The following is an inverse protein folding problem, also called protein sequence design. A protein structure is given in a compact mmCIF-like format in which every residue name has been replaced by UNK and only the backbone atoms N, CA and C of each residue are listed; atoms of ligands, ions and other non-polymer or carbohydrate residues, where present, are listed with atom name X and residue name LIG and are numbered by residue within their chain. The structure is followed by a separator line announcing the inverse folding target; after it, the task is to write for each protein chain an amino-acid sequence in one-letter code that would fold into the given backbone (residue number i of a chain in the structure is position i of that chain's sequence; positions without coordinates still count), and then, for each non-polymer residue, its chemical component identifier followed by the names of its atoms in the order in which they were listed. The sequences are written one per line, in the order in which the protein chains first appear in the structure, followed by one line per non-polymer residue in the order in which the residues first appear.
data_IF_043854991073
#
_entry.id   IF_043854991073
#
_cell.length_a   1.000
_cell.length_b   1.000
_cell.length_c   1.000
_cell.angle_alpha   90.00
_cell.angle_beta   90.00
_cell.angle_gamma   90.00
#
_symmetry.space_group_name_H-M   'P 1'
#
loop_
_entity.id
_entity.type
_entity.pdbx_description
1 polymer ?
#
# COMPACT_ATOMS: atom_id res chain seq x y z
N UNK A 1 -5.66 39.71 1.58
CA UNK A 1 -5.06 38.24 2.25
C UNK A 1 -5.26 37.44 1.11
N UNK A 2 -3.71 36.96 0.54
CA UNK A 2 -4.05 36.03 -0.86
C UNK A 2 -3.85 34.97 0.16
N UNK A 3 -4.86 33.84 -0.18
CA UNK A 3 -5.27 32.18 0.16
C UNK A 3 -4.49 31.49 -1.02
N UNK A 4 -3.25 30.75 -1.07
CA UNK A 4 -2.63 30.27 -1.57
C UNK A 4 -3.56 28.69 -1.76
N UNK A 5 -4.04 28.20 -2.45
CA UNK A 5 -3.80 26.81 -2.62
C UNK A 5 -3.30 25.63 -1.96
N UNK A 6 -3.52 24.69 -1.29
CA UNK A 6 -2.71 23.53 -0.72
C UNK A 6 -2.74 22.66 -1.64
N UNK A 7 -1.49 21.82 -1.68
CA UNK A 7 -1.13 20.80 -2.98
C UNK A 7 -2.25 19.54 -2.84
N UNK A 8 -3.42 19.23 -1.79
CA UNK A 8 -3.81 17.81 -1.62
C UNK A 8 -5.12 17.61 -2.50
N UNK A 9 -5.09 18.31 -3.85
CA UNK A 9 -6.32 18.62 -4.62
C UNK A 9 -6.00 17.54 -5.68
N UNK A 10 -4.13 17.80 -5.81
CA UNK A 10 -3.71 17.21 -7.31
C UNK A 10 -3.72 15.73 -7.33
N UNK A 11 -3.61 15.00 -6.19
CA UNK A 11 -3.07 13.62 -5.94
C UNK A 11 -4.53 12.85 -5.93
N UNK A 12 -5.42 13.64 -5.91
CA UNK A 12 -7.14 12.64 -6.07
C UNK A 12 -7.47 12.49 -7.86
N UNK A 13 -6.88 13.74 -8.51
CA UNK A 13 -6.68 13.46 -9.82
C UNK A 13 -5.41 12.54 -11.30
N UNK A 14 -4.79 11.77 -10.49
CA UNK A 14 -4.44 10.85 -10.88
C UNK A 14 -4.96 9.64 -11.65
N UNK A 15 -5.57 9.18 -10.58
CA UNK A 15 -6.45 8.20 -10.48
C UNK A 15 -7.48 7.99 -11.50
N UNK A 16 -7.91 8.91 -12.65
CA UNK A 16 -9.19 8.93 -12.91
C UNK A 16 -8.86 8.49 -14.71
N UNK A 17 -8.10 8.72 -15.14
CA UNK A 17 -7.76 8.86 -16.34
C UNK A 17 -7.32 7.39 -16.88
N UNK A 18 -7.08 6.36 -16.35
CA UNK A 18 -7.05 4.86 -17.28
C UNK A 18 -8.30 4.42 -17.85
N UNK A 19 -9.92 4.72 -17.52
CA UNK A 19 -10.67 3.89 -17.79
C UNK A 19 -11.22 4.79 -18.96
N UNK A 20 -11.56 5.75 -19.76
CA UNK A 20 -12.05 6.43 -21.42
C UNK A 20 -11.19 6.27 -22.19
N UNK A 21 -10.60 5.22 -23.11
CA UNK A 21 -10.61 4.93 -24.49
C UNK A 21 -11.18 3.66 -24.46
N UNK A 22 -12.51 2.98 -25.31
CA UNK A 22 -12.63 2.21 -26.19
C UNK A 22 -14.53 2.60 -25.95
N UNK A 23 -14.87 3.12 -26.69
CA UNK A 23 -16.67 3.12 -27.50
C UNK A 23 -16.14 3.97 -28.77
N UNK A 24 -16.08 4.26 -29.63
CA UNK A 24 -16.56 3.92 -30.95
C UNK A 24 -16.05 3.94 -32.43
N UNK A 25 -15.96 3.08 -33.15
CA UNK A 25 -16.18 3.45 -34.58
C UNK A 25 -16.39 1.70 -34.96
N UNK A 26 -17.67 1.65 -35.24
CA UNK A 26 -18.13 0.53 -36.43
C UNK A 26 -17.36 0.83 -37.68
N UNK A 27 -16.91 -0.19 -38.35
CA UNK A 27 -16.42 -0.62 -40.11
C UNK A 27 -16.47 -2.01 -39.63
N UNK A 28 -17.62 -2.42 -40.76
CA UNK A 28 -17.75 -3.83 -41.14
C UNK A 28 -16.44 -4.28 -42.16
N UNK A 29 -15.77 -5.17 -41.46
CA UNK A 29 -15.07 -6.78 -42.65
C UNK A 29 -15.47 -7.16 -43.44
N UNK A 30 -14.74 -7.18 -44.55
CA UNK A 30 -14.71 -7.87 -45.57
C UNK A 30 -13.99 -9.18 -45.35
N UNK A 31 -14.85 -10.88 -46.00
CA UNK A 31 -14.41 -11.96 -45.29
C UNK A 31 -13.16 -12.12 -46.06
N UNK A 32 -12.24 -12.56 -44.92
CA UNK A 32 -10.88 -13.62 -45.41
C UNK A 32 -10.89 -15.20 -45.83
N UNK A 33 -10.48 -15.14 -46.76
CA UNK A 33 -10.42 -16.70 -46.94
C UNK A 33 -8.94 -17.40 -46.75
N UNK A 34 -9.55 -19.03 -45.85
CA UNK A 34 -8.41 -18.91 -45.12
C UNK A 34 -6.42 -19.44 -45.49
N UNK A 35 -6.11 -18.98 -44.75
CA UNK A 35 -4.27 -19.57 -45.23
C UNK A 35 -4.36 -20.68 -44.33
N UNK A 36 -3.61 -21.60 -45.10
CA UNK A 36 -3.43 -23.19 -44.36
C UNK A 36 -2.22 -22.45 -43.65
N UNK A 37 -2.07 -22.78 -42.13
CA UNK A 37 -0.82 -22.55 -41.37
C UNK A 37 0.20 -24.16 -41.74
N UNK A 38 1.21 -23.45 -41.53
CA UNK A 38 2.71 -24.66 -41.48
C UNK A 38 2.38 -25.29 -40.37
N UNK A 39 2.49 -26.38 -40.12
CA UNK A 39 2.80 -27.66 -38.92
C UNK A 39 4.14 -27.39 -38.54
N UNK A 40 4.41 -27.03 -37.17
CA UNK A 40 5.24 -26.97 -36.61
C UNK A 40 5.33 -28.30 -35.73
N UNK A 41 6.82 -28.38 -35.95
CA UNK A 41 6.96 -29.38 -34.95
C UNK A 41 7.22 -29.57 -33.07
N UNK A 42 6.78 -30.49 -32.91
CA UNK A 42 6.75 -29.98 -30.98
C UNK A 42 8.49 -29.72 -30.60
N UNK A 43 8.34 -28.96 -30.27
CA UNK A 43 9.61 -27.77 -29.32
C UNK A 43 9.31 -28.78 -28.12
N UNK A 44 10.56 -29.77 -27.87
CA UNK A 44 11.08 -30.53 -26.77
C UNK A 44 10.92 -29.19 -25.51
N UNK A 45 10.02 -29.18 -24.44
CA UNK A 45 10.15 -28.67 -23.23
C UNK A 45 11.37 -28.89 -22.35
N UNK A 46 12.60 -28.06 -22.67
CA UNK A 46 13.52 -28.33 -21.41
C UNK A 46 12.82 -27.69 -20.29
N UNK A 47 12.64 -28.82 -19.57
CA UNK A 47 12.46 -28.33 -18.00
C UNK A 47 13.64 -27.77 -17.19
N UNK A 48 13.98 -27.19 -17.21
CA UNK A 48 14.97 -26.07 -16.69
C UNK A 48 14.40 -25.65 -15.16
N UNK A 49 14.66 -27.32 -14.31
CA UNK A 49 14.21 -27.50 -12.96
C UNK A 49 15.58 -26.09 -12.78
N UNK A 50 14.87 -24.66 -11.99
CA UNK A 50 15.80 -24.13 -10.89
C UNK A 50 16.13 -24.47 -9.98
N UNK A 51 17.62 -24.43 -9.78
CA UNK A 51 18.42 -25.10 -8.56
C UNK A 51 17.76 -24.39 -6.98
N UNK A 52 16.77 -25.90 -6.38
CA UNK A 52 16.59 -25.27 -4.89
C UNK A 52 18.02 -24.83 -4.10
N UNK A 53 17.90 -23.73 -3.55
CA UNK A 53 18.88 -23.62 -2.22
C UNK A 53 18.78 -24.99 -1.45
N UNK A 54 20.01 -25.58 -1.27
CA UNK A 54 20.33 -26.41 -0.43
C UNK A 54 19.86 -25.75 1.18
N UNK A 55 19.15 -26.55 1.97
CA UNK A 55 18.80 -25.81 2.99
C UNK A 55 20.00 -26.40 4.28
N UNK A 56 20.77 -25.33 4.77
CA UNK A 56 21.45 -25.53 5.64
C UNK A 56 20.63 -25.30 7.03
N UNK A 57 20.83 -26.13 7.87
CA UNK A 57 20.26 -26.34 9.55
C UNK A 57 20.14 -25.15 9.68
N UNK A 58 19.27 -24.60 10.15
CA UNK A 58 19.29 -22.83 10.88
C UNK A 58 19.84 -23.42 12.19
N UNK A 59 20.89 -23.04 12.44
CA UNK A 59 21.22 -22.62 14.28
C UNK A 59 20.05 -21.87 14.73
N UNK A 60 19.85 -22.20 16.06
CA UNK A 60 19.05 -21.56 16.70
C UNK A 60 20.09 -20.68 17.50
N UNK A 61 20.14 -19.84 16.56
CA UNK A 61 21.12 -18.71 17.41
C UNK A 61 20.09 -17.95 18.20
N UNK A 62 20.28 -17.43 19.86
CA UNK A 62 19.55 -16.05 20.56
C UNK A 62 18.75 -15.59 20.05
N UNK A 63 16.98 -15.44 20.51
CA UNK A 63 16.16 -14.87 19.53
C UNK A 63 16.37 -13.32 19.83
N UNK A 64 16.60 -12.57 19.34
CA UNK A 64 17.38 -11.04 20.03
C UNK A 64 15.23 -10.84 18.89
N UNK A 65 14.49 -10.30 19.96
CA UNK A 65 13.01 -10.00 19.73
C UNK A 65 12.95 -9.06 18.79
N UNK A 66 12.76 -9.47 17.43
CA UNK A 66 12.18 -7.93 16.76
C UNK A 66 11.68 -7.12 16.75
N UNK A 67 11.67 -6.36 16.37
CA UNK A 67 10.20 -5.03 16.03
C UNK A 67 9.40 -5.29 15.07
N UNK A 68 8.36 -5.14 15.46
CA UNK A 68 7.42 -4.89 14.08
C UNK A 68 6.88 -3.67 14.37
N UNK A 69 6.99 -2.49 13.12
CA UNK A 69 6.78 -1.35 12.75
C UNK A 69 5.60 -1.15 11.96
N UNK A 70 4.65 -0.67 11.95
CA UNK A 70 3.73 -0.21 10.62
C UNK A 70 2.99 1.29 11.04
N UNK A 71 3.26 1.64 9.92
CA UNK A 71 3.20 3.03 9.52
C UNK A 71 1.58 3.35 8.62
N UNK A 72 0.81 4.46 8.97
CA UNK A 72 -0.67 4.91 8.37
C UNK A 72 -0.91 6.25 8.47
N UNK A 73 -1.45 6.63 8.48
CA UNK A 73 -1.94 7.93 8.25
C UNK A 73 -2.22 8.60 9.75
N UNK A 74 -2.32 7.73 10.48
CA UNK A 74 -2.42 8.15 11.89
C UNK A 74 -1.21 8.05 12.86
N UNK A 75 -0.27 7.70 12.44
CA UNK A 75 1.06 7.89 13.05
C UNK A 75 1.25 6.40 12.83
N UNK A 76 3.03 5.90 13.66
CA UNK A 76 3.47 4.39 13.87
C UNK A 76 3.58 3.41 15.13
N UNK A 77 2.47 2.02 14.90
CA UNK A 77 2.20 1.29 15.52
C UNK A 77 3.49 0.40 15.42
N UNK A 78 3.86 0.23 17.02
CA UNK A 78 5.05 -0.76 16.95
C UNK A 78 5.00 -1.76 17.85
N UNK A 79 5.65 -3.08 17.71
CA UNK A 79 5.26 -4.44 18.27
C UNK A 79 6.23 -4.77 18.81
N UNK A 80 7.07 -4.50 20.43
CA UNK A 80 7.97 -5.29 20.54
C UNK A 80 7.68 -6.56 21.90
N UNK A 81 8.54 -6.84 22.46
CA UNK A 81 8.38 -7.72 23.71
C UNK A 81 7.57 -7.38 24.98
N UNK A 82 7.33 -5.80 25.02
CA UNK A 82 6.74 -5.32 25.79
C UNK A 82 5.20 -4.80 25.28
N UNK A 83 4.65 -5.34 23.95
CA UNK A 83 3.62 -5.35 23.45
C UNK A 83 3.76 -4.08 22.47
N UNK A 84 2.35 -3.64 22.31
CA UNK A 84 2.34 -2.39 21.31
C UNK A 84 2.26 -0.76 21.84
N UNK A 85 3.28 -0.45 21.51
CA UNK A 85 3.49 1.45 21.53
C UNK A 85 2.95 1.83 20.07
N UNK A 86 2.19 3.40 20.07
CA UNK A 86 2.14 3.98 19.14
C UNK A 86 2.15 5.04 19.08
N UNK A 87 3.06 5.59 18.03
CA UNK A 87 3.30 7.27 18.57
C UNK A 87 3.26 7.78 17.48
N UNK A 88 2.94 9.58 17.53
CA UNK A 88 2.08 10.38 17.11
C UNK A 88 2.82 11.73 17.37
N UNK A 89 2.56 12.63 16.76
CA UNK A 89 3.32 13.98 16.34
C UNK A 89 2.31 14.42 17.67
N UNK A 90 1.49 14.12 18.69
CA UNK A 90 0.88 14.61 19.95
C UNK A 90 1.67 14.05 21.14
N UNK A 91 2.19 12.68 20.87
CA UNK A 91 2.72 12.13 21.91
C UNK A 91 4.00 11.72 21.63
N UNK A 92 4.78 11.71 20.89
CA UNK A 92 6.43 11.91 20.40
C UNK A 92 6.78 13.02 19.71
N UNK A 93 8.31 13.02 19.26
CA UNK A 93 8.60 13.86 18.40
C UNK A 93 8.96 13.32 16.84
N UNK A 94 7.64 12.49 16.48
CA UNK A 94 7.15 12.16 15.05
C UNK A 94 6.62 13.81 14.56
N UNK A 95 7.21 14.03 13.33
CA UNK A 95 7.06 15.68 12.90
C UNK A 95 5.48 15.18 12.17
N UNK A 96 4.68 14.36 11.52
CA UNK A 96 3.62 14.21 10.92
C UNK A 96 2.91 13.07 10.97
N UNK A 97 1.96 12.52 11.40
CA UNK A 97 1.38 11.16 11.46
C UNK A 97 0.83 10.54 10.13
N UNK A 98 1.06 11.36 8.63
CA UNK A 98 0.67 11.08 7.54
C UNK A 98 1.98 10.02 7.23
N UNK A 99 2.55 8.81 7.16
CA UNK A 99 3.23 7.87 6.90
C UNK A 99 2.95 6.84 6.12
N UNK A 100 4.12 7.57 4.66
CA UNK A 100 3.66 6.46 3.48
C UNK A 100 5.03 5.48 3.19
N UNK A 101 5.70 5.47 3.74
CA UNK A 101 7.18 4.12 3.72
C UNK A 101 8.05 4.15 4.95
N UNK A 102 8.81 2.85 4.81
CA UNK A 102 9.42 2.77 6.16
C UNK A 102 10.55 1.63 5.30
N UNK A 103 11.84 2.02 5.69
CA UNK A 103 12.65 1.15 5.47
C UNK A 103 13.53 0.49 7.10
N UNK A 104 13.93 -0.38 6.86
CA UNK A 104 15.25 -0.98 8.27
C UNK A 104 16.60 -0.34 7.28
N UNK A 105 16.88 0.37 8.64
CA UNK A 105 18.48 0.62 7.58
C UNK A 105 19.28 -0.35 8.59
N UNK A 106 20.71 -0.46 7.79
CA UNK A 106 21.60 -1.53 8.51
C UNK A 106 22.23 -1.05 9.94
N UNK A 107 22.20 -0.01 10.33
CA UNK A 107 22.34 0.16 12.01
C UNK A 107 21.29 -0.17 12.48
N UNK A 108 19.66 -0.75 12.14
CA UNK A 108 18.98 -1.28 13.37
C UNK A 108 17.49 -0.10 13.08
N UNK A 109 17.99 1.41 12.83
CA UNK A 109 17.17 2.32 12.57
C UNK A 109 16.38 2.00 11.54
N UNK A 110 14.86 2.57 11.80
CA UNK A 110 14.02 3.16 10.61
C UNK A 110 13.91 3.80 10.09
N UNK A 111 13.77 4.09 8.84
CA UNK A 111 13.78 5.26 7.77
C UNK A 111 12.48 5.85 7.71
N UNK A 112 11.77 6.29 7.89
CA UNK A 112 9.96 6.46 7.86
C UNK A 112 10.12 7.65 6.76
N UNK A 113 9.27 7.83 5.64
CA UNK A 113 8.71 8.94 4.85
C UNK A 113 7.54 9.42 5.21
N UNK A 114 7.55 10.50 5.16
CA UNK A 114 5.90 10.91 5.74
C UNK A 114 6.47 12.58 4.92
N UNK A 115 5.13 13.10 4.60
CA UNK A 115 4.65 14.41 4.04
C UNK A 115 5.63 15.69 4.40
N UNK A 116 5.97 15.09 5.35
CA UNK A 116 7.53 16.58 5.25
C UNK A 116 8.71 16.08 5.68
N UNK A 117 9.10 15.26 4.88
CA UNK A 117 10.39 14.37 4.41
C UNK A 117 11.05 12.89 5.54
N UNK A 118 11.88 13.28 5.66
CA UNK A 118 12.22 11.83 6.17
C UNK A 118 12.77 11.68 7.60
N UNK A 119 12.06 10.80 8.84
CA UNK A 119 12.53 10.77 10.74
C UNK A 119 13.02 9.53 10.39
N UNK A 120 14.05 9.34 11.24
CA UNK A 120 14.83 8.35 11.65
C UNK A 120 14.30 7.36 12.84
N UNK A 121 14.13 6.65 13.18
CA UNK A 121 13.66 6.18 14.50
C UNK A 121 14.70 5.08 15.10
N UNK A 122 15.43 5.06 16.04
CA UNK A 122 15.64 4.42 16.94
C UNK A 122 15.25 3.01 17.93
N UNK A 123 14.17 2.79 17.55
CA UNK A 123 13.48 2.67 18.47
C UNK A 123 13.00 2.93 19.80
N UNK A 124 12.97 4.15 19.91
CA UNK A 124 12.82 5.02 21.09
C UNK A 124 12.31 6.44 20.74
N UNK A 125 12.87 6.92 19.87
CA UNK A 125 13.29 8.66 19.84
C UNK A 125 13.34 8.95 18.10
N UNK A 126 12.83 9.83 17.59
CA UNK A 126 12.72 10.35 16.44
C UNK A 126 13.25 11.20 16.14
N UNK A 127 14.56 11.68 15.08
CA UNK A 127 15.65 12.38 14.49
C UNK A 127 15.08 12.79 13.06
N UNK A 128 14.51 13.77 12.93
CA UNK A 128 14.53 14.75 11.51
C UNK A 128 15.31 14.92 10.47
N UNK A 129 15.40 14.49 9.39
CA UNK A 129 16.43 14.67 8.42
C UNK A 129 16.29 16.14 7.67
N UNK A 130 17.01 16.97 7.27
CA UNK A 130 16.95 18.03 6.51
C UNK A 130 15.51 17.70 5.24
N UNK A 131 14.41 18.84 4.81
CA UNK A 131 14.02 18.41 3.86
C UNK A 131 14.30 18.05 2.84
N UNK A 132 14.07 17.27 1.66
CA UNK A 132 13.94 17.03 0.78
C UNK A 132 13.82 18.01 -0.17
N UNK A 133 14.77 18.42 -1.61
CA UNK A 133 14.68 19.94 -2.12
C UNK A 133 13.86 19.34 -3.42
N UNK A 134 12.22 20.02 -3.40
CA UNK A 134 11.94 20.29 -4.43
C UNK A 134 10.99 18.90 -4.76
N UNK A 135 11.07 18.44 -3.03
CA UNK A 135 9.97 16.40 -3.05
C UNK A 135 8.28 16.66 -3.23
N UNK A 136 7.72 16.09 -3.46
CA UNK A 136 6.52 15.79 -2.52
C UNK A 136 5.96 14.53 -3.09
N UNK A 137 5.33 13.85 -1.69
CA UNK A 137 5.18 12.54 -1.76
C UNK A 137 6.16 11.78 -1.95
N UNK A 138 6.44 11.17 -0.73
CA UNK A 138 7.58 10.25 -1.06
C UNK A 138 6.71 8.87 -1.03
N UNK A 139 7.51 8.22 -1.78
CA UNK A 139 6.52 6.77 -2.37
C UNK A 139 7.30 5.94 -1.80
N UNK A 140 8.51 5.36 -2.03
CA UNK A 140 9.22 4.60 -1.15
C UNK A 140 10.68 5.12 -0.70
N UNK A 141 11.57 4.35 0.37
CA UNK A 141 12.31 4.52 0.83
C UNK A 141 13.35 2.87 1.03
N UNK A 142 14.87 3.32 1.00
CA UNK A 142 15.53 2.53 1.28
C UNK A 142 17.25 3.19 1.96
N UNK A 143 17.91 2.39 2.66
CA UNK A 143 19.33 2.72 2.91
C UNK A 143 20.30 1.63 2.40
N UNK A 144 21.32 2.15 2.36
CA UNK A 144 22.55 1.59 1.65
C UNK A 144 23.27 1.45 3.18
N UNK A 145 24.44 0.19 2.70
CA UNK A 145 25.61 -0.53 3.67
C UNK A 145 26.17 0.87 4.75
N UNK A 146 26.21 2.37 4.20
CA UNK A 146 27.23 3.26 4.62
C UNK A 146 26.06 4.35 5.09
N UNK A 147 24.88 4.05 5.18
CA UNK A 147 23.77 4.61 6.07
C UNK A 147 23.26 5.96 5.28
N UNK A 148 23.79 6.11 4.04
CA UNK A 148 23.19 6.59 3.03
C UNK A 148 21.52 6.23 2.98
N UNK A 149 20.62 7.21 2.43
CA UNK A 149 19.22 7.39 2.24
C UNK A 149 18.81 7.27 1.07
N UNK A 150 18.17 6.76 0.26
CA UNK A 150 17.03 6.90 -0.87
C UNK A 150 15.74 7.10 -0.74
N UNK A 151 15.27 8.10 -1.42
CA UNK A 151 13.49 8.29 -1.61
C UNK A 151 12.98 8.31 -2.75
N UNK A 152 11.99 7.39 -3.07
CA UNK A 152 11.37 7.85 -4.60
C UNK A 152 10.58 9.16 -4.36
N UNK A 153 9.95 9.71 -5.30
CA UNK A 153 9.32 10.60 -5.18
C UNK A 153 8.90 11.24 -6.09
N UNK A 154 7.60 11.92 -6.71
CA UNK A 154 6.90 12.42 -7.71
C UNK A 154 7.94 12.96 -8.65
N UNK A 155 8.67 13.81 -8.30
CA UNK A 155 9.90 14.02 -9.36
C UNK A 155 10.90 13.45 -9.47
N UNK A 156 11.37 12.39 -8.93
CA UNK A 156 12.31 11.11 -9.27
C UNK A 156 13.09 10.52 -8.17
N UNK A 157 14.31 10.32 -7.87
CA UNK A 157 14.92 9.58 -6.73
C UNK A 157 16.26 10.89 -5.85
N UNK A 158 15.81 10.86 -4.34
CA UNK A 158 16.46 11.49 -3.54
C UNK A 158 17.54 10.62 -3.32
N UNK A 159 19.08 10.97 -2.89
CA UNK A 159 19.76 10.35 -2.14
C UNK A 159 20.43 11.38 -0.87
N UNK A 160 20.20 10.95 0.53
CA UNK A 160 20.68 11.48 1.37
C UNK A 160 22.25 10.79 1.60
N UNK A 161 23.25 11.75 1.84
CA UNK A 161 24.19 11.18 2.25
C UNK A 161 25.42 11.93 2.86
N UNK A 162 26.11 12.31 3.52
CA UNK A 162 27.24 13.12 4.44
C UNK A 162 26.47 14.55 4.72
N UNK A 163 24.95 14.52 5.13
CA UNK A 163 24.15 15.40 5.81
C UNK A 163 23.48 16.52 4.77
N UNK A 164 23.36 16.27 3.32
CA UNK A 164 23.39 16.54 1.93
C UNK A 164 22.13 15.66 1.37
N UNK A 165 21.55 16.38 0.61
CA UNK A 165 20.43 15.73 -0.03
C UNK A 165 21.20 15.96 -2.00
N UNK A 166 21.13 14.71 -2.54
CA UNK A 166 21.22 14.98 -4.30
C UNK A 166 20.23 13.65 -4.98
N UNK A 167 19.67 14.79 -5.61
CA UNK A 167 18.33 14.42 -6.49
C UNK A 167 18.57 14.18 -8.19
N UNK A 168 18.12 12.86 -8.29
CA UNK A 168 18.46 12.38 -9.58
C UNK A 168 16.69 12.30 -10.35
N UNK A 169 16.03 13.54 -10.78
CA UNK A 169 14.84 13.82 -11.43
C UNK A 169 14.35 12.26 -12.83
N UNK A 170 13.11 12.40 -12.69
CA UNK A 170 12.71 11.32 -13.79
C UNK A 170 13.17 11.38 -15.21
N UNK A 171 13.93 12.11 -15.22
CA UNK A 171 14.19 12.21 -16.93
C UNK A 171 15.44 11.57 -17.12
N UNK A 172 16.06 11.18 -15.41
CA UNK A 172 17.64 10.24 -16.31
C UNK A 172 16.84 8.87 -15.37
N UNK A 173 15.57 8.44 -15.01
CA UNK A 173 14.86 6.70 -14.93
C UNK A 173 14.28 6.32 -16.48
N UNK A 174 14.07 7.17 -17.00
CA UNK A 174 13.25 7.34 -17.88
C UNK A 174 13.92 7.61 -19.54
N UNK A 175 13.97 6.60 -20.57
CA UNK A 175 14.08 6.68 -22.10
C UNK A 175 13.27 7.56 -22.86
N UNK A 176 12.96 8.45 -23.79
CA UNK A 176 12.10 9.14 -24.57
C UNK A 176 11.24 10.30 -24.40
N UNK A 177 10.30 10.22 -24.65
CA UNK A 177 9.05 11.02 -24.33
C UNK A 177 8.33 10.98 -23.22
N UNK A 178 8.91 10.26 -22.29
CA UNK A 178 8.50 10.26 -21.11
C UNK A 178 8.99 10.88 -19.70
N UNK A 179 9.38 12.07 -19.80
CA UNK A 179 10.09 13.13 -18.85
C UNK A 179 9.54 13.20 -17.53
N UNK A 180 7.99 12.44 -17.62
CA UNK A 180 7.26 12.89 -16.20
C UNK A 180 6.54 11.66 -15.58
N UNK A 181 7.97 10.23 -15.45
CA UNK A 181 7.07 8.83 -15.02
C UNK A 181 6.89 9.35 -13.52
N UNK A 182 6.35 8.43 -13.18
CA UNK A 182 5.93 8.83 -11.84
C UNK A 182 7.06 6.82 -11.00
N UNK A 183 7.65 7.89 -10.13
CA UNK A 183 8.54 6.97 -9.08
C UNK A 183 8.05 6.21 -7.99
N UNK A 184 7.85 4.87 -7.77
CA UNK A 184 7.02 4.43 -7.08
C UNK A 184 7.80 3.87 -6.19
N UNK A 185 8.53 2.91 -6.04
CA UNK A 185 9.39 2.29 -5.23
C UNK A 185 11.31 2.78 -5.67
N UNK A 186 12.20 2.30 -4.27
CA UNK A 186 13.51 2.24 -4.93
C UNK A 186 14.02 1.21 -3.21
N UNK A 187 14.88 0.46 -3.88
CA UNK A 187 15.77 -0.53 -3.65
C UNK A 187 17.29 -0.73 -3.04
N UNK A 188 17.75 -1.26 -2.30
CA UNK A 188 19.18 -1.31 -2.46
C UNK A 188 19.39 -2.45 -1.93
N UNK A 189 20.19 -2.92 -3.07
CA UNK A 189 20.83 -4.45 -3.31
C UNK A 189 21.33 -4.63 -2.54
N UNK A 190 22.30 -5.90 -1.36
CA UNK A 190 23.85 -6.40 -1.30
C UNK A 190 24.52 -5.75 -1.50
N UNK A 191 24.86 -5.65 -2.73
CA UNK A 191 26.20 -5.35 -3.99
C UNK A 191 26.04 -3.96 -3.92
N UNK A 192 25.26 -2.98 -3.08
CA UNK A 192 25.12 -1.89 -3.46
C UNK A 192 24.53 -0.99 -4.29
N UNK A 193 24.30 -2.10 -5.13
CA UNK A 193 23.16 -1.86 -6.39
C UNK A 193 22.00 -1.02 -6.00
N UNK A 194 21.52 0.22 -6.38
CA UNK A 194 20.02 0.69 -6.28
C UNK A 194 19.44 0.78 -7.45
N UNK A 195 18.03 0.08 -7.41
CA UNK A 195 17.45 -0.51 -7.78
C UNK A 195 15.81 0.54 -7.59
N UNK A 196 15.33 1.14 -9.12
CA UNK A 196 14.42 1.97 -9.16
C UNK A 196 12.91 1.99 -9.63
N UNK A 197 11.63 1.39 -9.12
CA UNK A 197 10.30 1.48 -10.68
C UNK A 197 10.09 2.46 -10.35
N UNK A 198 9.52 2.73 -11.70
CA UNK A 198 8.76 3.74 -12.25
C UNK A 198 7.60 3.61 -12.69
N UNK A 199 7.02 4.05 -13.49
CA UNK A 199 5.07 3.73 -14.34
C UNK A 199 5.17 2.90 -15.26
N UNK A 200 6.98 2.85 -16.08
CA UNK A 200 7.05 2.16 -16.99
C UNK A 200 8.19 1.82 -17.57
N UNK A 201 9.16 1.78 -16.61
CA UNK A 201 10.49 1.42 -16.55
C UNK A 201 10.92 0.85 -15.16
N UNK A 202 12.17 0.23 -14.94
CA UNK A 202 13.04 -0.18 -13.92
C UNK A 202 14.40 0.54 -14.25
N UNK A 203 14.94 1.17 -13.54
CA UNK A 203 16.16 1.92 -13.15
C UNK A 203 17.31 1.07 -12.34
N UNK A 204 18.38 1.13 -12.64
CA UNK A 204 19.59 0.39 -11.76
C UNK A 204 20.59 1.19 -11.64
N UNK A 205 20.84 2.18 -10.86
CA UNK A 205 22.52 2.70 -10.41
C UNK A 205 23.33 1.98 -9.46
N UNK A 206 24.76 2.28 -10.51
CA UNK A 206 25.58 1.69 -10.12
C UNK A 206 27.02 2.58 -10.71
N UNK A 207 27.92 2.88 -9.90
CA UNK A 207 29.42 3.38 -10.37
C UNK A 207 28.94 4.74 -11.27
N UNK A 208 27.96 5.14 -10.22
CA UNK A 208 27.56 7.14 -10.46
C UNK A 208 26.87 7.30 -11.75
N UNK A 209 26.24 5.94 -12.03
CA UNK A 209 25.38 5.51 -13.90
C UNK A 209 23.97 4.77 -13.47
N UNK A 210 23.02 5.42 -14.29
CA UNK A 210 21.86 4.58 -14.51
C UNK A 210 21.85 3.99 -15.42
N UNK A 211 21.68 2.47 -15.35
CA UNK A 211 21.31 1.94 -16.63
C UNK A 211 19.32 1.69 -16.44
N UNK A 212 18.53 2.09 -17.66
CA UNK A 212 17.23 1.56 -17.89
C UNK A 212 16.73 0.50 -18.91
N UNK A 213 15.74 0.25 -18.25
CA UNK A 213 15.10 -1.15 -18.69
C UNK A 213 13.46 -0.73 -18.95
N UNK A 214 13.28 -0.97 -20.19
CA UNK A 214 12.22 -0.43 -20.59
C UNK A 214 11.84 -1.39 -21.52
N UNK A 215 10.50 -0.97 -22.56
CA UNK A 215 10.67 -1.63 -24.03
C UNK A 215 11.13 -1.51 -24.90
N UNK A 216 11.92 -2.91 -25.39
CA UNK A 216 12.92 -2.48 -26.55
C UNK A 216 14.31 -2.27 -25.80
N UNK A 217 14.51 -2.31 -24.37
CA UNK A 217 15.55 -2.15 -23.42
C UNK A 217 15.28 -3.11 -22.90
N UNK A 218 15.38 -4.52 -22.35
CA UNK A 218 15.25 -5.28 -21.64
C UNK A 218 13.69 -5.62 -21.27
N UNK A 219 13.00 -5.12 -21.58
CA UNK A 219 11.55 -5.81 -21.79
C UNK A 219 10.92 -6.20 -23.14
N UNK A 220 10.28 -6.97 -24.11
CA UNK A 220 9.72 -6.91 -25.03
C UNK A 220 9.03 -6.14 -25.21
N UNK A 221 7.83 -5.98 -24.25
CA UNK A 221 6.27 -4.83 -24.52
C UNK A 221 6.46 -4.01 -23.53
N UNK A 222 5.65 -3.17 -23.69
CA UNK A 222 5.55 -2.38 -22.28
C UNK A 222 4.26 -2.24 -21.31
N UNK A 223 4.98 -1.98 -20.55
CA UNK A 223 4.75 -2.86 -18.67
C UNK A 223 4.56 -1.47 -17.77
N UNK A 224 3.41 -1.94 -17.21
CA UNK A 224 2.73 -0.70 -16.20
C UNK A 224 3.54 -1.30 -14.78
N UNK A 225 4.23 -0.59 -13.90
CA UNK A 225 4.97 -1.38 -12.80
C UNK A 225 5.00 -0.88 -11.95
N UNK A 226 4.69 -1.31 -10.58
CA UNK A 226 3.88 -0.55 -9.37
C UNK A 226 5.07 -0.55 -7.77
N UNK A 227 5.50 -2.02 -7.84
CA UNK A 227 6.00 -2.07 -6.96
C UNK A 227 7.12 -3.20 -6.92
N UNK A 228 8.53 -2.84 -6.54
CA UNK A 228 9.66 -3.76 -6.39
C UNK A 228 10.11 -4.12 -4.77
N UNK A 229 10.57 -5.19 -5.28
CA UNK A 229 11.44 -6.40 -4.06
C UNK A 229 12.58 -6.58 -4.67
N UNK A 230 13.21 -7.07 -3.14
CA UNK A 230 14.56 -8.06 -3.34
C UNK A 230 14.75 -9.43 -2.91
N UNK A 231 14.81 -10.36 -3.55
CA UNK A 231 15.33 -11.63 -2.91
C UNK A 231 16.45 -11.72 -1.89
N UNK A 232 16.94 -12.65 -1.26
CA UNK A 232 18.14 -12.68 -0.56
C UNK A 232 19.15 -12.87 -1.34
N UNK A 233 19.18 -13.38 -2.20
CA UNK A 233 20.39 -12.95 -3.54
C UNK A 233 20.22 -11.99 -4.19
N UNK A 234 19.83 -10.64 -3.89
CA UNK A 234 20.09 -9.16 -4.05
C UNK A 234 19.32 -9.36 -5.59
N UNK A 235 18.43 -10.22 -5.95
CA UNK A 235 17.57 -10.09 -7.37
C UNK A 235 16.57 -8.90 -7.30
N UNK A 236 16.84 -8.42 -8.29
CA UNK A 236 15.13 -7.84 -8.41
C UNK A 236 13.92 -8.13 -8.60
N UNK A 237 12.59 -8.50 -8.30
CA UNK A 237 11.66 -8.33 -9.02
C UNK A 237 10.59 -7.20 -9.00
N UNK A 238 10.14 -7.04 -9.84
CA UNK A 238 8.92 -5.94 -10.29
C UNK A 238 7.39 -6.61 -10.60
N UNK A 239 6.83 -5.91 -9.93
CA UNK A 239 5.16 -6.45 -10.07
C UNK A 239 4.99 -5.79 -11.45
N UNK A 240 4.13 -6.19 -12.26
CA UNK A 240 2.77 -5.95 -12.99
C UNK A 240 1.68 -6.40 -13.20
N UNK A 241 0.90 -5.57 -14.09
CA UNK A 241 -0.62 -6.50 -14.05
C UNK A 241 -0.52 -8.05 -14.56
N UNK A 242 0.56 -8.02 -15.63
CA UNK A 242 0.03 -9.97 -15.50
C UNK A 242 1.52 -10.95 -15.23
N UNK A 243 2.02 -10.13 -14.19
CA UNK A 243 2.49 -11.38 -13.00
C UNK A 243 3.63 -10.43 -12.50
N UNK A 244 5.07 -11.33 -12.37
CA UNK A 244 6.31 -10.37 -12.09
C UNK A 244 7.71 -11.10 -12.86
N UNK A 245 8.40 -10.29 -12.45
CA UNK A 245 9.36 -10.37 -13.77
C UNK A 245 10.74 -9.89 -12.27
N UNK A 246 11.91 -11.36 -13.17
CA UNK A 246 12.74 -11.20 -12.30
C UNK A 246 14.11 -10.84 -13.02
N UNK A 247 15.01 -9.95 -12.55
CA UNK A 247 16.35 -10.07 -13.20
C UNK A 247 17.54 -10.71 -12.58
N UNK A 248 17.82 -11.24 -13.44
CA UNK A 248 19.12 -12.69 -13.58
C UNK A 248 20.24 -12.68 -13.98
N UNK A 249 21.60 -12.08 -14.16
CA UNK A 249 22.37 -13.14 -15.54
C UNK A 249 22.17 -11.64 -16.00
N UNK A 250 22.09 -10.62 -15.87
CA UNK A 250 21.37 -9.57 -17.23
C UNK A 250 20.41 -9.55 -17.96
N UNK A 251 19.51 -10.19 -17.28
CA UNK A 251 18.17 -10.99 -18.24
C UNK A 251 17.05 -10.78 -17.40
N UNK A 252 15.87 -10.50 -17.75
CA UNK A 252 14.50 -10.45 -17.57
C UNK A 252 13.53 -11.28 -17.76
N UNK A 253 13.55 -11.77 -16.42
CA UNK A 253 12.88 -13.62 -16.54
C UNK A 253 11.10 -13.67 -16.18
N UNK A 254 10.24 -13.26 -17.03
CA UNK A 254 8.72 -13.12 -16.74
C UNK A 254 8.08 -14.32 -16.20
N UNK A 255 7.19 -14.17 -15.14
CA UNK A 255 6.58 -15.44 -14.79
C UNK A 255 4.71 -14.60 -14.79
N UNK A 256 4.43 -15.15 -15.93
CA UNK A 256 3.10 -14.56 -16.07
C UNK A 256 1.92 -15.23 -14.95
N UNK A 257 0.78 -14.09 -14.85
CA UNK A 257 -0.23 -14.37 -13.61
C UNK A 257 -1.35 -14.23 -14.70
N UNK A 258 -2.39 -15.00 -14.60
CA UNK A 258 -3.71 -15.25 -15.46
C UNK A 258 -4.83 -14.21 -15.09
N UNK A 259 -4.87 -13.11 -14.32
CA UNK A 259 -5.82 -12.62 -13.79
C UNK A 259 -5.84 -10.99 -14.45
N UNK A 260 -4.66 -10.47 -14.27
CA UNK A 260 -4.73 -8.90 -14.50
C UNK A 260 -4.93 -8.40 -13.68
N UNK A 261 -4.63 -8.50 -12.72
CA UNK A 261 -5.72 -7.61 -11.30
C UNK A 261 -4.41 -6.64 -11.26
N UNK A 262 -4.27 -5.71 -10.78
CA UNK A 262 -2.94 -4.09 -10.17
C UNK A 262 -2.15 -4.81 -9.23
N UNK A 263 -1.19 -4.99 -9.39
CA UNK A 263 -0.23 -5.11 -8.49
C UNK A 263 -0.16 -3.75 -7.57
N UNK A 264 0.16 -3.73 -5.93
CA UNK A 264 0.25 -2.44 -5.36
C UNK A 264 1.61 -2.81 -4.30
N UNK A 265 1.82 -3.94 -3.77
CA UNK A 265 2.79 -4.39 -3.22
C UNK A 265 3.74 -5.67 -3.59
N UNK A 266 4.74 -5.69 -3.76
CA UNK A 266 5.66 -7.26 -3.76
C UNK A 266 6.36 -7.42 -2.46
N UNK A 267 6.54 -8.32 -2.43
CA UNK A 267 7.80 -9.32 -1.45
C UNK A 267 8.17 -10.24 -1.77
N UNK A 268 9.38 -10.83 -1.00
CA UNK A 268 9.79 -12.08 -1.30
C UNK A 268 10.55 -12.64 -0.12
N UNK A 269 10.20 -14.01 0.52
CA UNK A 269 10.01 -14.54 2.15
C UNK A 269 11.44 -15.35 1.98
N UNK A 270 11.38 -15.49 3.29
CA UNK A 270 12.96 -16.33 3.36
C UNK A 270 12.56 -17.22 2.66
N UNK A 271 11.98 -17.97 2.11
CA UNK A 271 12.13 -19.52 1.63
C UNK A 271 12.16 -19.67 0.26
N UNK A 272 12.24 -18.08 -0.68
CA UNK A 272 12.03 -17.47 -1.87
C UNK A 272 10.83 -17.28 -3.16
N UNK A 273 9.96 -17.61 -1.86
CA UNK A 273 8.17 -17.56 -2.28
C UNK A 273 8.32 -16.10 -2.93
N UNK A 274 7.76 -15.32 -3.58
CA UNK A 274 7.15 -14.35 -4.11
C UNK A 274 5.69 -14.16 -3.80
N UNK A 275 5.43 -12.84 -3.57
CA UNK A 275 4.33 -12.61 -2.66
C UNK A 275 3.69 -11.08 -3.43
N UNK A 276 2.78 -11.00 -4.02
CA UNK A 276 2.04 -9.83 -4.89
C UNK A 276 0.81 -9.56 -4.29
N UNK A 277 0.81 -8.31 -3.64
CA UNK A 277 -0.72 -7.79 -2.91
C UNK A 277 -0.96 -6.81 -4.13
N UNK A 278 -2.31 -6.84 -4.21
CA UNK A 278 -3.32 -6.37 -5.23
C UNK A 278 -4.21 -4.77 -4.68
N UNK A 279 -4.28 -4.55 -5.47
CA UNK A 279 -5.27 -3.21 -4.99
C UNK A 279 -6.68 -3.66 -4.86
N UNK A 280 -7.16 -4.61 -5.27
CA UNK A 280 -8.54 -4.92 -5.25
C UNK A 280 -8.79 -6.45 -5.54
N UNK A 281 -8.06 -7.13 -5.12
CA UNK A 281 -8.09 -8.69 -5.53
C UNK A 281 -7.31 -9.54 -4.63
N UNK A 282 -6.95 -8.72 -3.22
CA UNK A 282 -6.08 -10.11 -2.36
C UNK A 282 -4.53 -9.96 -2.48
N UNK A 283 -4.06 -11.04 -2.32
CA UNK A 283 -2.94 -11.91 -2.17
C UNK A 283 -2.73 -12.80 -2.99
N UNK A 284 -1.90 -12.51 -4.01
CA UNK A 284 -1.23 -14.22 -4.71
C UNK A 284 0.47 -14.01 -4.26
N UNK A 285 0.78 -15.40 -4.60
CA UNK A 285 1.93 -15.97 -4.24
C UNK A 285 2.50 -16.95 -5.40
N UNK A 286 3.93 -17.20 -5.70
CA UNK A 286 4.42 -17.94 -6.56
C UNK A 286 5.30 -18.68 -5.78
N UNK A 287 5.40 -19.94 -6.07
CA UNK A 287 6.57 -21.15 -5.38
C UNK A 287 7.63 -21.29 -6.03
N UNK A 288 7.65 -20.73 -7.28
CA UNK A 288 8.64 -21.31 -8.46
C UNK A 288 7.88 -22.34 -9.43
N UNK A 289 6.95 -22.59 -8.88
CA UNK A 289 6.18 -23.25 -10.42
C UNK A 289 4.37 -22.94 -10.35
N UNK A 290 4.01 -22.77 -9.56
CA UNK A 290 2.25 -21.97 -9.63
C UNK A 290 2.47 -21.05 -9.25
N UNK A 291 1.00 -20.18 -9.54
CA UNK A 291 0.35 -19.35 -8.52
C UNK A 291 -0.76 -20.07 -7.40
N UNK A 292 -0.67 -19.07 -6.33
CA UNK A 292 -1.92 -19.67 -5.46
C UNK A 292 -2.33 -17.99 -4.98
N UNK A 293 -3.70 -17.95 -5.00
CA UNK A 293 -4.39 -16.57 -4.93
C UNK A 293 -5.21 -17.15 -3.12
N UNK A 294 -4.88 -15.41 -2.25
CA UNK A 294 -5.64 -15.85 -1.53
C UNK A 294 -6.47 -14.27 -1.00
N UNK A 295 -7.77 -14.06 -0.53
CA UNK A 295 -8.18 -12.97 -0.64
C UNK A 295 -9.62 -12.92 0.47
N UNK A 296 -10.26 -12.43 0.30
CA UNK A 296 -11.77 -11.73 1.38
C UNK A 296 -12.46 -13.14 1.06
N UNK A 297 -12.75 -13.21 0.44
CA UNK A 297 -13.86 -14.55 -0.24
C UNK A 297 -13.44 -16.23 0.19
N UNK A 298 -11.81 -16.29 0.54
CA UNK A 298 -11.27 -17.67 0.48
C UNK A 298 -11.02 -17.64 2.19
N UNK A 299 -11.45 -16.22 3.40
CA UNK A 299 -10.88 -15.80 4.46
C UNK A 299 -9.91 -15.72 4.93
N UNK A 300 -8.91 -15.91 3.78
CA UNK A 300 -7.31 -15.59 4.22
C UNK A 300 -7.04 -14.02 4.73
N UNK A 301 -7.59 -13.27 4.15
CA UNK A 301 -7.54 -11.51 4.67
C UNK A 301 -9.01 -11.26 4.85
N UNK A 302 -9.14 -9.93 5.73
CA UNK A 302 -10.24 -8.95 6.12
C UNK A 302 -10.18 -8.16 4.76
N UNK A 303 -9.14 -8.03 3.83
CA UNK A 303 -9.13 -6.65 2.70
C UNK A 303 -8.50 -7.23 1.95
N UNK A 304 -9.23 -7.00 0.32
CA UNK A 304 -8.11 -7.12 -0.93
C UNK A 304 -7.33 -6.21 -1.29
N UNK A 305 -7.10 -4.84 -0.71
CA UNK A 305 -6.34 -4.06 -0.53
C UNK A 305 -4.99 -3.94 -0.21
N UNK A 306 -3.88 -4.45 -0.30
CA UNK A 306 -2.47 -5.29 0.07
C UNK A 306 -1.62 -4.39 -0.19
N UNK A 307 -1.25 -3.25 0.65
CA UNK A 307 -0.43 -2.27 0.64
C UNK A 307 1.13 -2.51 0.78
N UNK A 308 1.34 -3.32 1.34
CA UNK A 308 2.50 -3.88 1.82
C UNK A 308 2.99 -4.95 2.36
N UNK A 309 4.13 -5.92 1.70
CA UNK A 309 4.28 -6.91 1.89
C UNK A 309 5.81 -7.35 3.01
N UNK A 310 5.98 -7.54 3.65
CA UNK A 310 7.25 -8.23 4.26
C UNK A 310 7.80 -9.48 5.18
N UNK A 311 8.62 -10.09 4.88
CA UNK A 311 8.62 -11.59 5.22
C UNK A 311 9.80 -11.25 6.31
N UNK A 312 9.67 -12.14 7.85
CA UNK A 312 10.36 -12.28 8.26
C UNK A 312 11.51 -13.36 8.04
N UNK A 313 12.64 -13.19 9.19
CA UNK A 313 13.57 -14.82 8.95
C UNK A 313 13.14 -15.95 9.27
N UNK A 314 11.89 -15.99 10.28
CA UNK A 314 11.57 -17.00 10.85
C UNK A 314 10.36 -17.87 9.78
N UNK A 315 10.29 -16.83 8.38
CA UNK A 315 9.12 -17.25 7.35
C UNK A 315 8.08 -17.24 7.78
N UNK A 316 7.09 -16.37 8.62
CA UNK A 316 6.04 -15.78 8.18
C UNK A 316 6.27 -14.06 7.22
N UNK A 317 5.07 -13.72 6.77
CA UNK A 317 4.93 -12.81 6.02
C UNK A 317 3.86 -11.62 6.39
N UNK A 318 4.04 -10.68 6.46
CA UNK A 318 3.56 -9.70 7.19
C UNK A 318 2.93 -8.57 5.84
N UNK A 319 1.50 -8.55 6.17
CA UNK A 319 0.69 -7.80 5.12
C UNK A 319 -0.25 -6.90 5.63
N UNK A 320 0.39 -5.52 5.20
CA UNK A 320 -0.45 -4.32 5.33
C UNK A 320 -1.28 -3.88 4.24
N UNK A 321 -2.90 -3.92 5.16
CA UNK A 321 -4.20 -3.99 4.58
C UNK A 321 -4.73 -2.09 4.56
N UNK A 322 -5.43 -2.16 3.75
CA UNK A 322 -6.75 -1.58 4.43
C UNK A 322 -7.49 -1.54 5.15
N UNK A 323 -7.74 -2.75 5.54
CA UNK A 323 -8.41 -3.34 6.95
C UNK A 323 -7.40 -3.95 7.38
N UNK A 324 -6.48 -3.24 8.69
CA UNK A 324 -5.55 -4.42 9.47
C UNK A 324 -4.39 -5.17 9.13
N UNK A 325 -3.35 -5.29 10.02
CA UNK A 325 -2.55 -5.87 9.37
C UNK A 325 -2.41 -7.15 9.64
N UNK A 326 -2.03 -7.98 8.46
CA UNK A 326 -2.09 -9.36 8.62
C UNK A 326 -1.00 -10.64 8.98
N UNK A 327 -0.69 -11.06 8.91
CA UNK A 327 0.41 -12.14 8.84
C UNK A 327 -0.18 -13.54 8.56
N UNK A 328 0.79 -14.44 7.63
CA UNK A 328 0.50 -15.84 7.64
C UNK A 328 1.95 -16.30 8.05
N UNK A 329 1.94 -17.37 8.98
CA UNK A 329 2.70 -18.47 9.49
C UNK A 329 3.16 -19.44 8.68
N UNK A 330 2.91 -19.93 7.53
CA UNK A 330 2.96 -20.58 6.78
C UNK A 330 1.57 -21.54 6.45
N UNK A 331 0.86 -21.55 7.92
CA UNK A 331 -0.15 -22.32 7.96
C UNK A 331 -1.84 -22.25 8.04
N UNK A 332 -1.50 -20.75 9.12
CA UNK A 332 -2.71 -19.83 9.44
C UNK A 332 -2.48 -18.61 9.03
N UNK A 333 -3.57 -17.62 8.67
CA UNK A 333 -3.47 -16.60 8.74
C UNK A 333 -4.26 -15.94 10.21
N UNK A 334 -3.46 -14.54 10.53
CA UNK A 334 -4.26 -13.73 11.65
C UNK A 334 -3.96 -12.42 11.58
N UNK A 335 -4.83 -11.54 11.81
CA UNK A 335 -5.07 -10.30 11.66
C UNK A 335 -5.28 -9.80 12.93
N UNK A 336 -4.56 -8.53 12.98
CA UNK A 336 -4.48 -7.67 13.93
C UNK A 336 -5.36 -6.29 13.47
N UNK A 337 -6.47 -5.71 14.45
CA UNK A 337 -6.84 -4.53 14.53
C UNK A 337 -7.07 -3.78 15.22
N UNK A 338 -7.27 -2.48 15.11
CA UNK A 338 -7.70 -1.69 16.28
C UNK A 338 -8.76 -2.64 17.38
N UNK A 339 -9.62 -3.07 17.06
CA UNK A 339 -10.36 -3.59 18.02
C UNK A 339 -9.88 -4.79 19.03
N UNK A 340 -8.63 -5.42 18.62
CA UNK A 340 -8.38 -6.65 19.16
C UNK A 340 -6.77 -6.77 19.09
N UNK A 341 -6.31 -5.54 19.13
CA UNK A 341 -4.77 -5.32 19.23
C UNK A 341 -4.44 -4.11 19.82
N UNK A 342 -3.47 -3.50 19.60
CA UNK A 342 -2.74 -2.30 19.85
C UNK A 342 -2.26 -1.58 19.10
N UNK A 343 -2.83 -1.96 17.55
CA UNK A 343 -2.55 -0.98 16.63
C UNK A 343 -3.55 0.90 16.69
N UNK A 344 -2.77 1.88 16.08
CA UNK A 344 -3.27 2.85 16.30
C UNK A 344 -4.04 3.09 15.13
N UNK A 345 -4.08 2.07 14.26
CA UNK A 345 -4.99 2.59 12.90
C UNK A 345 -4.93 1.03 11.90
N UNK A 346 -6.29 0.79 11.58
CA UNK A 346 -6.56 -0.09 10.63
C UNK A 346 -6.03 -0.24 9.33
N UNK A 347 -6.07 0.88 8.67
CA UNK A 347 -5.24 1.22 7.25
C UNK A 347 -3.74 1.56 7.36
N UNK A 348 -2.83 0.31 7.19
CA UNK A 348 -2.00 0.27 6.68
C UNK A 348 -1.36 0.50 5.74
N UNK A 349 -0.16 1.40 6.48
CA UNK A 349 0.65 2.28 4.43
C UNK A 349 1.93 1.22 4.19
N UNK A 350 2.49 0.73 5.77
CA UNK A 350 3.64 -0.39 5.59
C UNK A 350 4.04 -0.92 6.02
N UNK A 351 4.38 -1.95 6.28
CA UNK A 351 5.11 -2.80 7.55
C UNK A 351 6.56 -2.83 7.37
N UNK A 352 7.51 -2.62 8.38
CA UNK A 352 8.47 -2.69 8.61
C UNK A 352 9.30 -3.75 9.56
N UNK A 353 10.31 -4.62 9.96
CA UNK A 353 10.26 -5.36 10.65
C UNK A 353 12.20 -5.32 10.85
N UNK A 354 12.66 -5.05 11.63
CA UNK A 354 13.91 -4.90 12.12
C UNK A 354 14.88 -6.06 12.27
N UNK A 355 14.35 -7.36 12.93
CA UNK A 355 14.84 -8.74 12.64
C UNK A 355 13.91 -9.81 12.81
N UNK A 356 13.89 -10.65 13.40
CA UNK A 356 13.06 -11.74 12.96
C UNK A 356 11.75 -11.67 13.77
N UNK A 357 11.16 -10.70 14.22
CA UNK A 357 9.83 -10.01 13.82
C UNK A 357 9.52 -10.68 15.54
N UNK A 358 8.48 -9.96 15.77
CA UNK A 358 8.07 -10.03 17.15
C UNK A 358 7.50 -11.39 17.55
N UNK A 359 7.29 -11.75 18.62
CA UNK A 359 6.24 -12.67 18.58
C UNK A 359 4.69 -12.43 19.05
N UNK A 360 4.38 -13.18 18.47
CA UNK A 360 2.74 -12.78 18.30
C UNK A 360 1.94 -12.67 19.65
N UNK A 361 1.14 -11.37 20.08
CA UNK A 361 0.41 -11.24 20.99
C UNK A 361 -0.88 -11.99 20.99
N UNK A 362 -1.39 -12.14 22.07
CA UNK A 362 -2.78 -12.61 21.99
C UNK A 362 -3.63 -11.88 21.46
N UNK A 363 -4.87 -11.77 20.64
CA UNK A 363 -5.93 -10.97 20.55
C UNK A 363 -6.76 -10.65 21.82
N UNK A 364 -6.96 -9.56 21.61
CA UNK A 364 -8.03 -9.14 22.83
C UNK A 364 -8.87 -8.21 22.25
N UNK A 365 -10.08 -8.79 22.53
CA UNK A 365 -11.32 -7.83 21.66
C UNK A 365 -12.06 -6.79 22.84
N UNK A 366 -11.44 -5.09 22.03
CA UNK A 366 -12.34 -4.12 22.86
C UNK A 366 -13.88 -4.13 23.04
N UNK A 367 -14.53 -3.23 23.77
CA UNK A 367 -15.60 -3.09 23.91
C UNK A 367 -15.83 -2.31 22.51
N UNK A 368 -17.08 -2.52 21.78
CA UNK A 368 -17.64 -1.83 20.68
C UNK A 368 -18.34 -0.45 21.22
N UNK A 369 -18.03 0.84 20.82
CA UNK A 369 -18.66 2.10 20.83
C UNK A 369 -19.75 2.01 19.88
N UNK A 370 -20.04 3.57 20.06
CA UNK A 370 -21.86 3.98 19.04
C UNK A 370 -21.25 5.07 18.76
N UNK A 371 -21.76 5.48 17.50
CA UNK A 371 -21.75 6.44 16.95
C UNK A 371 -23.26 7.16 16.34
N UNK A 372 -23.46 8.73 16.82
CA UNK A 372 -24.61 9.47 16.72
C UNK A 372 -24.33 10.75 15.87
N UNK A 373 -25.27 11.44 15.41
CA UNK A 373 -25.20 12.67 14.84
C UNK A 373 -26.59 13.01 14.15
N UNK A 374 -26.42 14.33 13.83
CA UNK A 374 -27.93 14.36 13.13
C UNK A 374 -27.63 15.43 11.28
N UNK A 375 -28.52 14.95 11.03
CA UNK A 375 -28.16 15.77 9.36
C UNK A 375 -29.37 17.04 9.09
N UNK A 376 -28.93 17.78 8.44
CA UNK A 376 -30.15 18.61 7.76
C UNK A 376 -29.69 18.78 6.54
N UNK A 377 -31.06 19.48 5.45
CA UNK A 377 -30.11 20.12 4.58
C UNK A 377 -30.14 21.62 4.86
N UNK A 378 -29.91 22.60 3.40
CA UNK A 378 -28.99 23.37 3.74
C UNK A 378 -30.37 24.66 4.22
N UNK A 379 -31.70 24.27 3.96
CA UNK A 379 -32.59 25.38 3.97
C UNK A 379 -32.70 25.00 5.62
N UNK A 380 -31.84 24.28 6.47
CA UNK A 380 -32.10 24.03 8.04
C UNK A 380 -33.47 22.89 8.47
N UNK A 381 -34.00 22.07 7.19
CA UNK A 381 -34.65 20.82 7.61
C UNK A 381 -34.21 19.91 7.92
N UNK A 382 -35.04 18.91 8.56
CA UNK A 382 -34.22 17.85 8.89
C UNK A 382 -33.95 16.60 7.97
N UNK A 383 -32.87 16.29 7.37
CA UNK A 383 -32.92 15.17 6.70
C UNK A 383 -33.39 13.67 7.63
N UNK A 384 -34.91 13.46 7.05
CA UNK A 384 -35.31 12.34 7.75
C UNK A 384 -34.75 10.98 6.93
N UNK A 385 -35.23 9.81 6.90
CA UNK A 385 -35.33 8.58 6.48
C UNK A 385 -34.17 8.33 5.57
N UNK A 386 -33.06 9.77 5.60
CA UNK A 386 -31.82 9.18 5.47
C UNK A 386 -30.67 8.22 5.22
N UNK A 387 -30.44 6.74 4.65
CA UNK A 387 -29.64 6.10 4.99
C UNK A 387 -28.03 6.36 5.12
N UNK A 388 -27.59 5.81 6.51
CA UNK A 388 -25.94 6.63 6.69
C UNK A 388 -25.78 5.16 7.06
N UNK A 389 -24.10 5.28 6.37
CA UNK A 389 -23.32 4.38 6.08
C UNK A 389 -21.98 4.87 6.87
N UNK A 390 -21.07 3.68 7.57
CA UNK A 390 -19.96 4.07 7.95
C UNK A 390 -19.33 3.20 7.06
N UNK A 391 -17.75 3.24 6.79
CA UNK A 391 -16.95 2.31 5.99
C UNK A 391 -15.69 2.66 6.56
N UNK A 392 -14.74 1.63 5.83
CA UNK A 392 -13.05 1.50 6.76
C UNK A 392 -12.18 2.12 5.45
N UNK A 393 -13.09 1.90 4.26
CA UNK A 393 -11.87 3.09 3.22
C UNK A 393 -12.55 4.45 2.79
N UNK A 394 -11.47 5.26 2.80
CA UNK A 394 -11.82 5.81 1.56
C UNK A 394 -12.73 5.60 0.17
N UNK A 395 -14.09 6.28 -0.08
CA UNK A 395 -14.58 6.26 -1.43
C UNK A 395 -13.68 6.53 -2.60
N UNK A 396 -13.97 5.86 -3.34
CA UNK A 396 -13.24 5.54 -4.73
C UNK A 396 -14.43 6.78 -5.63
N UNK A 397 -14.35 7.45 -6.53
CA UNK A 397 -14.94 8.60 -7.15
C UNK A 397 -16.28 7.34 -7.35
N UNK A 398 -16.00 6.20 -7.89
CA UNK A 398 -17.27 5.08 -8.81
C UNK A 398 -17.14 4.05 -7.31
N UNK A 399 -18.10 3.66 -6.80
CA UNK A 399 -18.03 2.24 -6.53
C UNK A 399 -19.09 1.03 -7.03
N UNK A 400 -19.00 -0.14 -6.92
CA UNK A 400 -19.46 -1.53 -7.97
C UNK A 400 -20.65 -1.61 -7.24
N UNK A 401 -20.76 -1.49 -5.85
CA UNK A 401 -22.16 -2.28 -5.12
C UNK A 401 -22.89 -0.95 -5.12
N UNK A 402 -24.22 -1.47 -4.75
CA UNK A 402 -25.54 -0.89 -4.73
C UNK A 402 -25.53 -0.18 -3.43
N UNK A 403 -24.01 0.64 -2.73
CA UNK A 403 -23.93 1.87 -2.04
C UNK A 403 -22.92 1.74 -1.70
N UNK A 404 -22.23 3.14 -1.44
CA UNK A 404 -21.12 3.22 -1.09
C UNK A 404 -19.91 2.49 -0.33
N UNK A 405 -20.48 1.81 0.58
CA UNK A 405 -19.59 0.75 1.59
C UNK A 405 -19.78 -0.75 1.28
N UNK A 406 -20.92 -0.96 0.35
CA UNK A 406 -21.56 -2.24 0.23
C UNK A 406 -20.20 -3.22 0.10
N UNK A 407 -19.36 -2.69 -0.79
CA UNK A 407 -18.17 -3.66 -1.06
C UNK A 407 -16.88 -3.43 -0.36
N UNK A 408 -17.21 -2.56 0.79
CA UNK A 408 -15.90 -2.58 1.11
C UNK A 408 -15.81 -4.28 2.40
N UNK A 409 -14.36 -4.06 3.50
CA UNK A 409 -14.31 -5.00 3.70
C UNK A 409 -15.26 -5.04 5.20
N UNK A 410 -15.53 -3.98 5.81
CA UNK A 410 -16.36 -3.27 6.90
C UNK A 410 -17.00 -2.03 6.69
N UNK A 411 -18.64 -2.80 6.81
CA UNK A 411 -20.09 -1.84 7.05
C UNK A 411 -21.13 -1.87 7.65
N UNK A 412 -21.11 -0.82 8.77
CA UNK A 412 -22.62 -0.58 9.31
C UNK A 412 -23.45 0.24 8.48
N UNK A 413 -24.76 0.58 8.87
CA UNK A 413 -25.67 0.85 8.18
C UNK A 413 -27.17 1.27 8.71
N UNK A 414 -27.67 2.74 8.73
CA UNK A 414 -28.67 3.02 10.03
C UNK A 414 -29.65 3.89 9.01
N UNK A 415 -30.39 4.66 9.38
CA UNK A 415 -31.16 5.62 9.01
C UNK A 415 -30.92 6.54 10.24
N UNK A 416 -31.61 7.58 9.57
CA UNK A 416 -32.36 9.10 10.28
C UNK A 416 -33.53 8.84 10.52
N UNK A 417 -33.82 9.05 12.00
CA UNK A 417 -35.34 10.03 12.49
C UNK A 417 -36.11 10.84 11.50
N UNK A 418 -37.08 11.27 11.94
CA UNK A 418 -38.25 12.16 11.61
C UNK A 418 -37.31 13.76 12.07
N UNK A 419 -36.11 13.49 13.35
CA UNK A 419 -35.49 14.68 13.58
C UNK A 419 -34.33 14.57 12.55
N UNK A 420 -34.43 14.25 11.95
CA UNK A 420 -32.80 13.94 11.10
C UNK A 420 -31.28 13.40 12.03
N UNK A 421 -32.10 12.63 13.08
CA UNK A 421 -30.88 12.26 14.46
C UNK A 421 -30.89 10.79 13.82
N UNK A 422 -29.44 10.10 13.49
CA UNK A 422 -29.20 8.69 13.26
C UNK A 422 -28.08 8.13 14.98
N UNK A 423 -28.28 7.16 15.07
CA UNK A 423 -27.85 6.22 15.90
C UNK A 423 -26.97 4.57 15.01
N UNK A 424 -25.56 4.50 15.29
CA UNK A 424 -25.04 3.30 15.03
C UNK A 424 -24.22 2.64 16.40
N UNK A 425 -24.92 1.40 16.56
CA UNK A 425 -24.63 0.70 17.76
C UNK A 425 -23.73 -0.29 17.62
N UNK A 426 -23.12 -0.66 18.48
CA UNK A 426 -21.76 -1.60 18.22
C UNK A 426 -20.79 -1.50 17.04
N UNK A 427 -20.43 -0.27 17.34
CA UNK A 427 -19.69 -0.08 15.98
C UNK A 427 -18.34 -0.44 17.00
N UNK A 428 -17.47 -1.13 16.21
CA UNK A 428 -16.37 -1.60 16.04
C UNK A 428 -14.93 -0.41 16.73
N UNK A 429 -14.06 -0.86 17.52
CA UNK A 429 -12.94 0.14 17.57
C UNK A 429 -12.31 0.38 16.58
N UNK A 430 -12.31 1.64 16.03
CA UNK A 430 -11.48 2.07 14.30
C UNK A 430 -11.90 3.44 14.08
N UNK A 431 -11.03 3.83 12.92
CA UNK A 431 -11.24 4.92 12.13
C UNK A 431 -12.15 4.90 10.82
N UNK A 432 -13.36 5.42 10.54
CA UNK A 432 -14.48 5.06 9.64
C UNK A 432 -14.78 6.65 8.95
N UNK A 433 -15.09 6.38 7.15
CA UNK A 433 -15.42 7.19 6.99
C UNK A 433 -17.19 7.14 7.13
N UNK A 434 -17.62 8.20 7.03
CA UNK A 434 -19.57 8.45 6.90
C UNK A 434 -19.98 8.68 5.80
N UNK A 435 -20.85 8.33 5.76
CA UNK A 435 -21.89 8.36 3.89
C UNK A 435 -23.41 8.70 4.40
N UNK A 436 -23.82 9.65 3.40
CA UNK A 436 -25.45 9.66 3.98
C UNK A 436 -25.77 9.76 2.59
N UNK A 437 -27.41 8.96 2.50
CA UNK A 437 -28.37 9.09 0.85
C UNK A 437 -28.87 10.74 1.09
N UNK A 438 -28.83 11.54 0.63
CA UNK A 438 -28.88 13.18 0.43
C UNK A 438 -30.21 12.66 -0.29
N UNK A 439 -30.75 11.70 -0.91
CA UNK A 439 -31.83 11.62 -1.86
C UNK A 439 -31.68 10.62 -3.20
N UNK A 440 -32.81 10.04 -3.90
CA UNK A 440 -32.13 9.69 -5.36
C UNK A 440 -31.10 9.31 -5.59
N UNK A 441 -30.45 8.49 -4.83
CA UNK A 441 -28.97 7.77 -5.00
C UNK A 441 -28.27 8.32 -4.75
N UNK A 442 -28.06 9.81 -4.01
CA UNK A 442 -26.79 10.44 -4.26
C UNK A 442 -26.53 10.70 -2.90
N UNK A 443 -25.18 10.08 -2.59
CA UNK A 443 -24.47 9.85 -1.06
C UNK A 443 -23.34 11.25 -1.09
N UNK A 444 -23.99 11.41 -0.28
CA UNK A 444 -22.40 12.65 0.22
C UNK A 444 -21.25 11.92 1.32
N UNK A 445 -20.34 12.41 0.99
CA UNK A 445 -19.27 11.74 2.42
C UNK A 445 -19.40 13.13 3.54
N UNK A 446 -19.91 12.24 4.79
CA UNK A 446 -19.84 13.66 5.75
C UNK A 446 -18.55 13.80 6.44
N UNK A 447 -17.83 15.07 6.34
CA UNK A 447 -16.82 15.71 6.94
C UNK A 447 -17.42 16.15 7.98
N UNK A 448 -16.52 16.55 9.13
CA UNK A 448 -16.90 17.75 10.21
C UNK A 448 -16.66 19.08 10.10
N UNK A 449 -17.08 19.47 10.58
CA UNK A 449 -17.03 20.89 10.85
C UNK A 449 -15.74 21.73 10.84
N UNK A 450 -14.77 21.13 10.72
CA UNK A 450 -13.57 21.49 10.46
C UNK A 450 -13.00 21.79 9.10
N UNK A 451 -13.80 20.66 8.24
CA UNK A 451 -13.70 21.02 7.01
C UNK A 451 -12.09 20.73 6.49
N UNK A 452 -11.50 19.54 7.24
CA UNK A 452 -10.22 18.69 6.78
C UNK A 452 -10.41 17.70 5.84
N UNK A 453 -9.71 17.49 4.92
CA UNK A 453 -10.17 16.33 3.79
C UNK A 453 -10.14 14.65 4.33
N UNK A 454 -10.67 13.94 4.21
CA UNK A 454 -10.47 12.61 4.02
C UNK A 454 -10.83 12.34 5.41
N UNK A 455 -11.37 12.81 6.25
CA UNK A 455 -11.60 12.40 7.43
C UNK A 455 -12.56 11.32 7.59
N UNK A 456 -11.78 10.31 8.58
CA UNK A 456 -12.46 9.32 9.12
C UNK A 456 -12.20 9.77 10.11
N UNK A 457 -13.54 8.88 11.10
CA UNK A 457 -14.32 8.96 12.56
C UNK A 457 -13.22 8.59 13.21
N UNK A 458 -13.17 8.63 14.54
CA UNK A 458 -12.48 7.54 15.45
C UNK A 458 -13.40 7.15 16.15
N UNK A 459 -14.01 6.08 16.23
CA UNK A 459 -14.56 5.49 17.54
C UNK A 459 -14.11 4.44 18.20
N UNK A 460 -13.89 5.26 19.81
CA UNK A 460 -13.59 4.77 20.69
C UNK A 460 -13.95 3.11 21.70
N UNK A 461 -13.50 2.54 22.13
CA UNK A 461 -14.14 1.56 23.18
C UNK A 461 -14.79 1.71 24.21
N UNK A 462 -16.47 1.18 24.10
CA UNK A 462 -17.27 1.49 25.13
C UNK A 462 -17.57 3.31 25.38
N UNK A 463 -17.16 3.82 24.00
CA UNK A 463 -17.54 5.57 24.16
C UNK A 463 -18.64 5.48 23.23
N UNK A 464 -19.46 6.41 23.38
CA UNK A 464 -20.54 7.41 22.35
C UNK A 464 -20.07 8.80 21.79
N UNK A 465 -19.70 8.61 20.63
CA UNK A 465 -19.03 9.31 19.73
C UNK A 465 -20.53 10.57 18.89
N UNK A 466 -20.50 11.26 19.12
CA UNK A 466 -21.54 12.67 18.77
C UNK A 466 -20.60 13.53 17.33
N UNK A 467 -20.80 13.14 15.97
CA UNK A 467 -20.38 14.10 14.91
C UNK A 467 -21.32 15.36 15.32
N UNK A 468 -22.21 15.63 15.99
CA UNK A 468 -22.83 17.10 15.61
C UNK A 468 -23.82 16.77 14.65
N UNK A 469 -23.98 18.15 14.33
CA UNK A 469 -24.83 18.44 13.68
C UNK A 469 -24.22 18.77 12.34
N UNK A 470 -24.64 18.02 10.97
CA UNK A 470 -23.74 17.94 9.67
C UNK A 470 -24.89 18.60 8.63
N UNK A 471 -24.69 19.71 7.88
CA UNK A 471 -25.64 20.12 6.99
C UNK A 471 -25.12 19.52 5.51
N UNK A 472 -25.98 18.68 4.59
CA UNK A 472 -25.68 17.97 3.28
C UNK A 472 -26.57 18.78 2.22
N UNK A 473 -25.79 19.34 1.10
CA UNK A 473 -26.12 19.28 -0.25
C UNK A 473 -27.07 18.35 -1.00
N UNK A 474 -28.28 18.39 -1.21
CA UNK A 474 -28.73 17.60 -2.23
C UNK A 474 -28.87 17.93 -3.81
#
# INVERSE_FOLDING_TARGET
MNLRPHPLVMAILSLGFASLACQALGATEPAATPVSQPTQAPVAAVTETLPQPALEPATVGSQGVGILCVGSGTGLSCLNENGWKVYTDENSDLPNNYLYAGAVCPDGQIAIAHISGVTLFDGATFKQLPEIPNSSSPEGIACEADGSIWVAHFQGVSRYSNGQWTTHGSEKLASGESANELVYDVKVAPDGKVWVVTSRSVARFENDAWTIFQEGQGFNDSRFFNALALDAKGRPWVAHSTGVDVFENGVWTSMEKSDGSSPESLGVDSKGKVWVGTLSDGIYNFDGAAWAHHDRASESVLSNHVTSISGDSGGRVWFGTSYGLTVFDGSQWQTFLMKNSGLGDNNIAFVVLTKDGPTLPTLEEKANGSLTGKLKKVDGTPLAEATVQICVETLATSFTGDTPCSDQPFFLSTKTDADGVFLLENVPVGYYVIVADTGGGHWAQLVDQYGISSERTLVQAGESHDIQTLTVEQ
#
